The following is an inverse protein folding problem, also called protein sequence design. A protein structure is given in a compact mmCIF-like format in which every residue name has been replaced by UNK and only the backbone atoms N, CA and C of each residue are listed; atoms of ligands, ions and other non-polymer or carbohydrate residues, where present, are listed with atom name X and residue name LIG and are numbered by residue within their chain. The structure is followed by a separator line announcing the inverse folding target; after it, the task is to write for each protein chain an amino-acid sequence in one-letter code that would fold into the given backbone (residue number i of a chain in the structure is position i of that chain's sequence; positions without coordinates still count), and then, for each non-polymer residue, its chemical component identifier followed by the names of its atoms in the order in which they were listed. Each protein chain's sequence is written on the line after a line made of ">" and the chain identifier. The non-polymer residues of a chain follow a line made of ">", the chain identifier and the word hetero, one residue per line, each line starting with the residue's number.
data_IF_634082391277
#
_entry.id   IF_634082391277
#
_cell.length_a   1.000
_cell.length_b   1.000
_cell.length_c   1.000
_cell.angle_alpha   90.00
_cell.angle_beta   90.00
_cell.angle_gamma   90.00
#
_symmetry.space_group_name_H-M   'P 1'
#
loop_
_entity.id
_entity.type
_entity.pdbx_description
1 polymer ?
#
# COMPACT_ATOMS: atom_id res chain seq x y z
N UNK A 1 -11.31 -70.72 -33.96
CA UNK A 1 -12.14 -69.67 -34.43
C UNK A 1 -12.13 -68.49 -33.60
N UNK A 2 -11.87 -67.71 -33.36
CA UNK A 2 -12.26 -66.98 -31.94
C UNK A 2 -12.67 -65.17 -33.06
N UNK A 3 -13.84 -65.31 -32.57
CA UNK A 3 -14.53 -64.09 -32.75
C UNK A 3 -14.17 -63.12 -31.85
N UNK A 4 -14.16 -62.17 -32.29
CA UNK A 4 -13.55 -60.37 -31.54
C UNK A 4 -14.90 -59.94 -31.72
N UNK A 5 -15.53 -59.31 -30.68
CA UNK A 5 -16.32 -58.89 -30.66
C UNK A 5 -16.72 -57.42 -31.18
N UNK A 6 -17.44 -56.95 -31.95
CA UNK A 6 -17.07 -55.39 -32.53
C UNK A 6 -17.04 -54.09 -31.25
N UNK A 7 -15.98 -53.77 -32.23
CA UNK A 7 -15.40 -52.74 -30.99
C UNK A 7 -16.53 -51.65 -30.70
N UNK A 8 -17.25 -51.51 -29.36
CA UNK A 8 -18.54 -50.50 -29.31
C UNK A 8 -17.76 -48.92 -30.31
N UNK A 9 -18.61 -48.37 -30.88
CA UNK A 9 -17.89 -46.79 -30.98
C UNK A 9 -17.90 -45.72 -29.91
N UNK A 10 -18.92 -45.85 -28.83
CA UNK A 10 -18.90 -45.34 -27.32
C UNK A 10 -17.55 -45.32 -27.05
N UNK A 11 -16.84 -46.83 -26.88
CA UNK A 11 -15.27 -46.97 -26.32
C UNK A 11 -14.57 -45.50 -26.99
N UNK A 12 -14.60 -46.17 -28.55
CA UNK A 12 -13.63 -45.06 -28.85
C UNK A 12 -13.79 -43.51 -28.84
N UNK A 13 -14.99 -43.27 -29.01
CA UNK A 13 -15.58 -41.67 -28.40
C UNK A 13 -14.66 -41.59 -26.98
N UNK A 14 -14.97 -41.91 -26.43
CA UNK A 14 -13.96 -41.82 -24.63
C UNK A 14 -12.63 -41.75 -24.73
N UNK A 15 -12.37 -42.34 -25.35
CA UNK A 15 -10.65 -42.52 -25.59
C UNK A 15 -10.03 -41.54 -26.51
N UNK A 16 -10.86 -41.00 -27.72
CA UNK A 16 -10.55 -39.62 -27.94
C UNK A 16 -10.47 -38.43 -26.94
N UNK A 17 -12.05 -38.34 -26.33
CA UNK A 17 -12.22 -37.26 -25.56
C UNK A 17 -11.28 -37.30 -24.41
N UNK A 18 -10.24 -38.46 -23.99
CA UNK A 18 -9.69 -38.36 -22.74
C UNK A 18 -8.31 -37.63 -23.31
N UNK A 19 -8.21 -37.90 -24.71
CA UNK A 19 -6.68 -37.64 -25.13
C UNK A 19 -6.66 -36.41 -25.58
N UNK A 20 -8.14 -36.18 -26.03
CA UNK A 20 -8.30 -33.93 -26.24
C UNK A 20 -8.90 -33.50 -25.58
N UNK A 21 -9.15 -33.81 -23.58
CA UNK A 21 -8.69 -33.29 -22.60
C UNK A 21 -7.34 -33.37 -22.26
N UNK A 22 -6.62 -34.29 -22.34
CA UNK A 22 -5.12 -34.26 -21.78
C UNK A 22 -4.14 -33.68 -22.88
N UNK A 23 -4.92 -32.91 -23.81
CA UNK A 23 -3.43 -32.01 -24.77
C UNK A 23 -3.11 -30.99 -24.49
N UNK A 24 -4.08 -30.09 -23.81
CA UNK A 24 -3.52 -28.92 -22.96
C UNK A 24 -2.55 -28.75 -22.09
N UNK A 25 -2.47 -29.76 -21.01
CA UNK A 25 -1.78 -30.15 -20.15
C UNK A 25 -0.21 -30.31 -20.70
N UNK A 26 0.25 -30.86 -21.71
CA UNK A 26 1.37 -31.43 -22.51
C UNK A 26 2.02 -29.97 -22.80
N UNK A 27 1.25 -28.87 -23.11
CA UNK A 27 1.87 -27.57 -23.57
C UNK A 27 2.59 -26.97 -22.42
N UNK A 28 1.69 -26.98 -21.29
CA UNK A 28 2.93 -26.18 -20.14
C UNK A 28 3.70 -26.52 -19.61
N UNK A 29 4.72 -28.16 -20.20
CA UNK A 29 5.67 -28.55 -19.00
C UNK A 29 6.85 -28.15 -20.21
N UNK A 30 6.99 -27.66 -21.60
CA UNK A 30 8.03 -27.20 -22.42
C UNK A 30 8.47 -25.89 -22.45
N UNK A 31 8.19 -24.90 -21.48
CA UNK A 31 8.43 -23.91 -21.64
C UNK A 31 10.45 -23.67 -21.37
N UNK A 32 10.59 -23.21 -22.45
CA UNK A 32 12.32 -22.68 -22.54
C UNK A 32 12.45 -21.66 -21.32
N UNK A 33 13.71 -21.63 -20.56
CA UNK A 33 13.90 -21.38 -19.63
C UNK A 33 14.34 -19.63 -20.33
N UNK A 34 13.86 -18.13 -20.27
CA UNK A 34 14.65 -16.96 -20.56
C UNK A 34 15.99 -17.17 -20.77
N UNK A 35 16.61 -16.42 -21.72
CA UNK A 35 18.13 -15.98 -21.66
C UNK A 35 18.28 -15.22 -20.52
N UNK A 36 19.76 -14.73 -19.42
CA UNK A 36 19.69 -13.96 -18.93
C UNK A 36 19.87 -12.79 -19.33
N UNK A 37 19.82 -12.19 -21.14
CA UNK A 37 19.79 -10.89 -20.82
C UNK A 37 18.17 -10.70 -20.85
N UNK A 38 17.53 -11.48 -21.02
CA UNK A 38 15.71 -10.82 -21.17
C UNK A 38 15.56 -11.32 -19.55
N UNK A 39 15.96 -11.59 -18.78
CA UNK A 39 15.81 -11.55 -17.15
C UNK A 39 16.30 -10.36 -16.73
N UNK A 40 17.43 -9.48 -17.22
CA UNK A 40 17.66 -8.45 -16.73
C UNK A 40 17.09 -7.45 -17.64
N UNK A 41 16.60 -7.63 -18.62
CA UNK A 41 15.73 -6.50 -19.20
C UNK A 41 13.98 -6.26 -18.32
N UNK A 42 14.27 -7.53 -18.35
CA UNK A 42 12.69 -7.30 -16.77
C UNK A 42 12.63 -7.40 -15.92
N UNK A 43 14.30 -7.07 -15.49
CA UNK A 43 14.49 -7.01 -13.49
C UNK A 43 13.50 -5.77 -12.93
N UNK A 44 13.11 -4.70 -13.60
CA UNK A 44 12.61 -4.08 -12.89
C UNK A 44 10.56 -4.22 -12.99
N UNK A 45 10.50 -5.83 -13.53
CA UNK A 45 8.94 -6.06 -13.49
C UNK A 45 9.01 -7.11 -13.06
N UNK A 46 9.79 -7.37 -12.31
CA UNK A 46 9.65 -8.73 -11.30
C UNK A 46 9.42 -8.39 -9.98
N UNK A 47 8.42 -8.96 -9.48
CA UNK A 47 7.45 -8.57 -7.82
C UNK A 47 8.67 -8.30 -6.92
N UNK A 48 9.50 -8.36 -6.84
CA UNK A 48 10.80 -8.40 -5.83
C UNK A 48 11.52 -6.86 -5.99
N UNK A 49 11.78 -6.63 -7.31
CA UNK A 49 11.90 -5.02 -7.31
C UNK A 49 11.19 -3.93 -7.09
N UNK A 50 9.74 -4.34 -7.82
CA UNK A 50 8.87 -3.13 -7.69
C UNK A 50 8.51 -3.33 -6.08
N UNK A 51 8.30 -4.14 -5.23
CA UNK A 51 8.81 -4.11 -3.52
C UNK A 51 9.73 -3.87 -3.43
N UNK A 52 10.79 -3.64 -3.47
CA UNK A 52 12.40 -3.06 -2.74
C UNK A 52 11.75 -1.90 -3.43
N UNK A 53 11.51 -1.13 -4.65
CA UNK A 53 11.48 0.56 -4.98
C UNK A 53 10.51 1.06 -4.01
N UNK A 54 9.20 0.43 -4.18
CA UNK A 54 7.85 0.93 -3.40
C UNK A 54 8.43 0.80 -1.96
N UNK A 55 9.20 0.08 -0.97
CA UNK A 55 9.47 -0.01 0.46
C UNK A 55 10.79 1.35 0.35
N UNK A 56 11.81 1.41 -0.77
CA UNK A 56 12.60 2.33 -0.68
C UNK A 56 11.88 4.14 -0.59
N UNK A 57 10.86 4.07 -1.79
CA UNK A 57 10.08 5.60 -1.79
C UNK A 57 9.14 5.28 -0.13
N UNK A 58 8.25 4.81 0.52
CA UNK A 58 7.84 4.67 1.24
C UNK A 58 8.70 5.03 2.44
N UNK A 59 10.23 5.18 2.42
CA UNK A 59 10.89 5.11 3.60
C UNK A 59 11.14 6.70 3.45
N UNK A 60 11.54 7.15 2.04
CA UNK A 60 11.97 8.45 2.07
C UNK A 60 10.52 9.22 2.23
N UNK A 61 9.62 8.82 1.92
CA UNK A 61 8.02 9.28 2.46
C UNK A 61 7.78 9.62 3.67
N UNK A 62 8.39 8.69 4.78
CA UNK A 62 8.44 8.42 5.68
C UNK A 62 9.70 9.72 6.90
N UNK A 63 10.91 9.99 5.76
CA UNK A 63 11.99 10.52 6.44
C UNK A 63 10.87 12.11 5.80
N UNK A 64 10.22 12.22 5.30
CA UNK A 64 9.95 13.77 4.40
C UNK A 64 8.86 14.46 5.79
N UNK A 65 7.71 13.30 5.82
CA UNK A 65 6.67 13.51 6.72
C UNK A 65 7.34 13.75 8.15
N UNK A 66 8.35 13.30 8.75
CA UNK A 66 9.33 13.46 9.99
C UNK A 66 9.65 14.61 9.82
N UNK A 67 10.44 15.42 8.83
CA UNK A 67 10.88 16.70 8.38
C UNK A 67 9.85 17.49 8.33
N UNK A 68 8.55 17.48 8.95
CA UNK A 68 7.61 18.53 8.89
C UNK A 68 7.58 18.86 10.02
N UNK A 69 7.47 20.29 10.26
CA UNK A 69 7.45 21.15 11.28
C UNK A 69 6.60 21.05 12.71
N UNK A 70 6.28 20.58 13.72
CA UNK A 70 5.26 20.79 14.49
C UNK A 70 4.00 21.83 13.89
N UNK A 71 2.95 21.14 13.76
CA UNK A 71 1.73 21.72 13.74
C UNK A 71 1.74 23.31 14.33
N UNK A 72 1.43 24.24 14.06
CA UNK A 72 1.35 25.20 15.22
C UNK A 72 -0.81 25.02 15.73
N UNK A 73 -0.89 25.80 17.31
CA UNK A 73 -2.21 25.79 17.50
C UNK A 73 -2.56 26.97 17.51
N UNK A 74 -4.12 27.25 17.53
CA UNK A 74 -4.60 28.55 17.81
C UNK A 74 -5.93 28.06 18.34
N UNK A 75 -5.78 28.22 19.98
CA UNK A 75 -6.89 29.03 20.96
C UNK A 75 -7.58 30.08 20.55
N UNK A 76 -8.88 30.09 21.35
CA UNK A 76 -10.03 30.97 21.43
C UNK A 76 -10.56 30.60 23.18
N UNK A 77 -10.33 31.83 24.00
CA UNK A 77 -11.20 31.38 25.32
C UNK A 77 -11.92 32.69 25.73
N UNK A 78 -12.99 32.70 26.32
CA UNK A 78 -13.87 33.72 26.50
C UNK A 78 -13.79 33.14 27.69
N UNK A 79 -13.53 34.46 28.65
CA UNK A 79 -13.61 34.26 30.29
C UNK A 79 -15.48 35.22 30.86
N UNK A 80 -15.56 35.35 32.33
CA UNK A 80 -16.49 36.38 32.56
C UNK A 80 -17.87 36.69 31.64
N UNK A 81 -17.74 35.53 30.34
CA UNK A 81 -18.78 35.49 29.03
C UNK A 81 -20.64 35.06 30.14
N UNK A 82 -21.56 35.72 29.81
CA UNK A 82 -22.84 35.39 29.77
C UNK A 82 -22.85 35.72 31.15
N UNK A 83 -22.79 37.40 31.86
CA UNK A 83 -23.08 37.77 33.14
C UNK A 83 -24.47 37.76 33.49
N UNK A 84 -25.18 38.08 34.66
CA UNK A 84 -26.40 38.41 34.75
C UNK A 84 -26.73 39.95 35.75
N UNK A 85 -27.65 40.91 35.43
CA UNK A 85 -28.08 41.68 35.96
C UNK A 85 -27.05 42.63 35.32
N UNK A 86 -26.43 44.08 36.17
CA UNK A 86 -25.34 45.17 35.55
C UNK A 86 -24.19 44.19 35.50
N UNK A 87 -23.92 42.85 35.40
CA UNK A 87 -23.13 42.22 34.46
C UNK A 87 -23.41 41.11 33.23
N UNK A 88 -25.16 41.83 33.03
CA UNK A 88 -25.15 41.02 31.41
C UNK A 88 -24.21 40.83 30.19
N UNK A 89 -24.18 39.96 29.20
CA UNK A 89 -23.96 39.73 27.93
C UNK A 89 -22.50 39.52 28.00
N UNK A 90 -22.14 39.81 27.04
CA UNK A 90 -20.58 39.65 26.62
C UNK A 90 -19.40 40.85 27.03
N UNK A 91 -20.09 42.03 27.27
CA UNK A 91 -19.51 43.76 27.08
C UNK A 91 -18.65 43.60 28.68
N UNK A 92 -18.31 42.21 29.27
CA UNK A 92 -17.78 42.41 30.54
C UNK A 92 -16.59 41.25 30.43
N UNK A 93 -17.28 40.08 29.21
CA UNK A 93 -16.20 39.21 28.71
C UNK A 93 -14.50 39.23 28.73
N UNK A 94 -13.66 38.52 29.22
CA UNK A 94 -12.06 38.56 28.93
C UNK A 94 -12.08 37.84 27.39
N UNK A 95 -11.59 38.29 26.38
CA UNK A 95 -11.05 37.43 25.61
C UNK A 95 -9.90 37.14 25.09
N UNK A 96 -9.33 35.50 24.78
CA UNK A 96 -8.28 35.40 24.58
C UNK A 96 -7.73 34.80 23.18
N UNK A 97 -6.99 35.39 22.54
CA UNK A 97 -6.28 34.19 21.24
C UNK A 97 -5.19 34.45 21.44
N UNK A 98 -4.76 32.68 21.34
CA UNK A 98 -3.42 32.07 21.36
C UNK A 98 -3.19 31.63 20.18
N UNK A 99 -2.19 32.03 19.75
CA UNK A 99 -1.34 31.07 18.86
C UNK A 99 0.29 30.31 19.15
N UNK A 100 0.14 29.33 18.92
CA UNK A 100 1.12 28.58 19.66
C UNK A 100 2.23 28.00 18.16
N UNK A 101 3.72 28.22 18.26
CA UNK A 101 4.29 27.33 17.50
C UNK A 101 5.30 26.82 18.22
N UNK A 102 5.66 25.03 17.98
CA UNK A 102 6.71 24.64 18.72
C UNK A 102 8.03 24.95 18.22
N UNK A 103 8.94 25.31 18.67
CA UNK A 103 10.32 25.78 18.10
C UNK A 103 10.94 24.74 18.55
N UNK A 104 11.64 23.87 17.72
CA UNK A 104 12.59 22.86 17.68
C UNK A 104 13.70 23.50 17.75
N UNK A 105 14.33 23.21 18.85
CA UNK A 105 15.86 23.59 19.63
C UNK A 105 17.13 22.36 19.32
N UNK A 106 17.99 22.47 18.81
CA UNK A 106 19.18 21.87 18.57
C UNK A 106 19.08 19.79 18.42
N UNK A 107 18.66 20.19 17.20
CA UNK A 107 18.84 19.11 16.63
C UNK A 107 17.81 17.80 17.06
N UNK A 108 16.56 18.52 17.55
CA UNK A 108 15.52 17.64 18.05
C UNK A 108 14.88 17.02 16.50
N UNK A 109 14.89 18.32 15.33
CA UNK A 109 14.34 17.50 13.73
C UNK A 109 14.95 16.07 13.53
N UNK A 110 16.74 16.52 13.87
CA UNK A 110 17.52 15.28 13.18
C UNK A 110 17.14 14.04 13.75
N UNK A 111 16.73 14.06 15.02
CA UNK A 111 16.12 12.60 15.91
C UNK A 111 14.73 12.28 15.89
N UNK A 112 14.04 12.70 14.79
CA UNK A 112 12.84 12.68 14.03
C UNK A 112 13.06 11.64 12.92
N UNK A 113 14.11 12.37 11.79
CA UNK A 113 14.58 11.69 10.78
C UNK A 113 15.43 10.04 10.81
N UNK A 114 16.15 10.19 11.82
CA UNK A 114 16.68 9.22 12.71
C UNK A 114 16.41 8.61 14.07
N UNK A 115 15.28 7.93 14.28
CA UNK A 115 15.55 7.42 15.73
C UNK A 115 16.87 6.49 15.45
N UNK A 116 17.35 6.78 16.69
CA UNK A 116 18.47 6.04 17.28
C UNK A 116 18.03 4.43 17.69
#
# INVERSE_FOLDING_TARGET
>A
MSILPPRSPRAAGLVVAVLLGLAPAASVMAQAAPSYDTLLERLDQLPGTRVGTALAEAADARADQARALPNPSLSYSAENAWGTGSYGGMGKADTVLTLSQPLEVWGQRGARVQPQ
#
